data_IF_765665362336
#
_entry.id   IF_765665362336
#
_cell.length_a   1.000
_cell.length_b   1.000
_cell.length_c   1.000
_cell.angle_alpha   90.00
_cell.angle_beta   90.00
_cell.angle_gamma   90.00
#
_symmetry.space_group_name_H-M   'P 1'
#
loop_
_entity.id
_entity.type
_entity.pdbx_description
1 polymer ?
#
# COMPACT_ATOMS: atom_id res chain seq x y z
N UNK A 1 -5.34 16.93 -4.97
CA UNK A 1 -5.62 15.99 -6.65
C UNK A 1 -6.25 14.69 -6.09
N UNK A 2 -6.68 13.82 -6.80
CA UNK A 2 -7.16 12.54 -7.01
C UNK A 2 -6.24 12.02 -6.18
N UNK A 3 -4.88 11.68 -6.33
CA UNK A 3 -3.63 11.01 -5.94
C UNK A 3 -3.71 11.34 -4.82
N UNK A 4 -3.63 12.37 -4.27
CA UNK A 4 -3.75 12.66 -2.37
C UNK A 4 -4.82 12.18 -1.93
N UNK A 5 -5.80 12.20 -2.68
CA UNK A 5 -6.76 11.59 -1.98
C UNK A 5 -7.07 10.28 -2.13
N UNK A 6 -6.43 9.56 -2.63
CA UNK A 6 -5.89 7.99 -2.57
C UNK A 6 -5.41 7.66 -1.99
N UNK A 7 -4.21 8.45 -1.95
CA UNK A 7 -3.04 8.19 -0.69
C UNK A 7 -3.14 8.29 0.58
N UNK A 8 -4.41 9.03 0.74
CA UNK A 8 -4.97 8.99 2.08
C UNK A 8 -5.65 8.06 2.60
N UNK A 9 -6.40 7.59 1.94
CA UNK A 9 -7.64 6.78 1.89
C UNK A 9 -6.16 5.82 2.61
N UNK A 10 -5.77 5.12 1.70
CA UNK A 10 -4.90 3.64 1.77
C UNK A 10 -3.79 3.39 2.58
N UNK A 11 -3.53 4.79 3.48
CA UNK A 11 -2.77 5.17 4.64
C UNK A 11 -3.44 4.95 5.62
N UNK A 12 -4.49 5.85 5.55
CA UNK A 12 -5.40 5.82 7.00
C UNK A 12 -6.01 4.20 7.13
N UNK A 13 -5.84 3.71 6.22
CA UNK A 13 -6.59 2.50 6.14
C UNK A 13 -5.70 1.69 7.04
N UNK A 14 -4.20 1.64 6.06
CA UNK A 14 -3.48 0.44 7.27
C UNK A 14 -2.97 1.16 8.17
N UNK A 15 -3.15 2.31 8.40
CA UNK A 15 -2.54 2.84 10.05
C UNK A 15 -3.68 2.60 10.43
N UNK A 16 -4.61 2.54 10.43
CA UNK A 16 -5.75 2.25 11.35
C UNK A 16 -5.52 0.11 12.08
N UNK A 17 -5.32 -0.66 10.88
CA UNK A 17 -4.93 -2.11 10.90
C UNK A 17 -4.21 -2.23 12.15
N UNK A 18 -2.84 -1.16 11.61
CA UNK A 18 -1.85 -1.36 12.26
C UNK A 18 -1.69 -1.33 13.76
N UNK A 19 -2.49 0.01 13.74
CA UNK A 19 -2.48 0.51 15.53
C UNK A 19 -3.07 0.09 16.41
N UNK A 20 -4.26 -1.17 16.11
CA UNK A 20 -4.69 -2.08 16.26
C UNK A 20 -3.90 -3.19 17.56
N UNK A 21 -2.66 -3.61 16.60
CA UNK A 21 -1.56 -4.31 17.41
C UNK A 21 -0.19 -3.73 18.00
N UNK A 22 -0.34 -2.65 17.73
CA UNK A 22 1.57 -1.72 17.90
C UNK A 22 1.24 -0.29 17.51
N UNK A 23 2.27 0.38 18.56
CA UNK A 23 2.45 1.51 18.10
C UNK A 23 3.30 1.80 16.77
N UNK A 24 2.98 2.81 16.11
CA UNK A 24 3.78 3.17 14.89
C UNK A 24 4.80 3.67 15.11
N UNK A 25 5.73 3.56 15.13
CA UNK A 25 7.26 4.30 15.18
C UNK A 25 7.55 4.80 13.47
N UNK A 26 8.73 5.73 14.06
CA UNK A 26 9.07 6.82 12.76
C UNK A 26 9.46 6.17 11.59
N UNK A 27 10.21 4.51 11.92
CA UNK A 27 10.58 3.87 11.05
C UNK A 27 9.44 2.73 10.73
N UNK A 28 8.76 2.07 10.89
CA UNK A 28 7.62 1.69 10.57
C UNK A 28 6.41 2.51 9.37
N UNK A 29 6.34 4.07 10.52
CA UNK A 29 5.79 4.80 9.38
C UNK A 29 6.37 5.48 8.01
N UNK A 30 7.24 5.57 8.15
CA UNK A 30 8.40 5.61 6.40
C UNK A 30 8.12 4.18 5.46
N UNK A 31 7.92 2.98 6.45
CA UNK A 31 8.28 1.78 5.28
C UNK A 31 6.05 2.08 5.17
N UNK A 32 5.31 2.36 5.97
CA UNK A 32 4.24 2.45 5.43
C UNK A 32 3.74 3.50 4.37
N UNK A 33 4.72 4.46 4.64
CA UNK A 33 4.26 5.58 3.68
C UNK A 33 4.81 5.29 1.94
N UNK A 34 6.60 4.51 2.13
CA UNK A 34 6.71 4.50 0.89
C UNK A 34 5.71 2.76 0.02
N UNK A 35 5.14 2.41 0.86
CA UNK A 35 4.60 1.26 0.34
C UNK A 35 3.16 2.22 -0.23
N UNK A 36 2.65 3.18 0.42
CA UNK A 36 1.31 3.66 -0.26
C UNK A 36 1.69 4.14 -1.07
N UNK A 37 2.64 5.22 -1.39
CA UNK A 37 2.64 6.14 -2.46
C UNK A 37 3.52 5.27 -3.89
N UNK A 38 3.97 4.25 -3.03
CA UNK A 38 4.71 2.69 -4.54
C UNK A 38 3.38 2.41 -4.79
N UNK A 39 2.20 1.79 -4.18
CA UNK A 39 0.98 1.35 -4.65
C UNK A 39 0.09 2.16 -5.77
N UNK A 40 0.29 3.27 -5.29
CA UNK A 40 -1.42 4.38 -5.65
C UNK A 40 -0.34 4.42 -7.34
N UNK A 41 1.02 4.78 -7.19
CA UNK A 41 2.04 5.09 -8.71
C UNK A 41 2.00 3.99 -9.87
N UNK A 42 2.13 3.03 -8.94
CA UNK A 42 3.11 1.67 -9.15
C UNK A 42 1.14 0.63 -10.51
N UNK A 43 -0.53 1.27 -9.15
CA UNK A 43 -1.78 1.03 -9.60
C UNK A 43 -1.97 2.28 -10.93
N UNK A 44 -1.77 3.33 -11.02
CA UNK A 44 -2.07 4.36 -12.07
C UNK A 44 -1.25 4.00 -13.28
N UNK A 45 -0.27 3.46 -13.32
CA UNK A 45 0.81 3.16 -14.54
C UNK A 45 0.55 1.36 -15.12
N UNK A 46 -0.19 1.38 -13.80
CA UNK A 46 -0.82 -0.17 -14.54
C UNK A 46 -2.01 0.27 -15.35
N UNK A 47 -2.89 0.85 -15.05
CA UNK A 47 -3.78 1.85 -16.25
C UNK A 47 -3.65 2.55 -17.16
N UNK A 48 -2.38 3.38 -17.29
CA UNK A 48 -2.11 4.61 -18.38
C UNK A 48 -1.43 3.21 -19.22
N UNK A 49 -0.51 2.00 -18.93
CA UNK A 49 -0.51 0.94 -19.79
C UNK A 49 -1.43 0.22 -19.80
N UNK A 50 -2.95 0.51 -19.91
CA UNK A 50 -4.03 -0.36 -20.45
C UNK A 50 -3.90 -1.87 -19.84
N UNK A 51 -3.80 -1.67 -18.71
CA UNK A 51 -3.82 -2.75 -17.69
C UNK A 51 -3.33 -4.16 -18.08
N UNK A 52 -2.11 -3.75 -18.89
CA UNK A 52 -1.05 -5.18 -19.20
C UNK A 52 -0.92 -6.50 -18.63
N UNK A 53 -1.51 -6.05 -16.83
CA UNK A 53 -1.51 -7.17 -16.27
C UNK A 53 -2.92 -7.30 -15.76
N UNK A 54 -3.24 -9.02 -15.41
CA UNK A 54 -4.69 -9.35 -15.33
C UNK A 54 -4.92 -7.95 -13.76
N UNK A 55 -5.87 -8.03 -13.03
CA UNK A 55 -6.04 -7.44 -11.87
C UNK A 55 -5.54 -8.67 -10.37
N UNK A 56 -5.34 -10.13 -10.94
CA UNK A 56 -5.45 -10.83 -10.12
C UNK A 56 -3.81 -11.03 -9.70
N UNK A 57 -3.30 -10.45 -10.85
CA UNK A 57 -1.59 -10.68 -10.98
C UNK A 57 -1.10 -9.30 -10.46
N UNK A 58 -1.51 -8.26 -10.91
CA UNK A 58 -1.48 -6.83 -10.11
C UNK A 58 -1.14 -7.25 -8.55
N UNK A 59 -2.73 -7.60 -8.02
CA UNK A 59 -3.35 -7.87 -6.56
C UNK A 59 -1.83 -8.28 -5.84
N UNK A 60 -1.73 -9.43 -6.56
CA UNK A 60 -0.76 -10.54 -6.03
C UNK A 60 1.07 -9.79 -5.96
N UNK A 61 1.31 -8.83 -6.59
CA UNK A 61 2.77 -8.56 -6.94
C UNK A 61 2.56 -7.14 -6.01
N UNK A 62 1.60 -6.43 -5.62
CA UNK A 62 1.51 -5.39 -4.74
C UNK A 62 1.71 -6.66 -3.19
N UNK A 63 0.77 -6.72 -2.93
CA UNK A 63 1.14 -7.97 -1.74
C UNK A 63 2.15 -8.33 -1.79
N UNK A 64 2.97 -9.23 -2.57
CA UNK A 64 4.71 -9.29 -2.48
C UNK A 64 5.85 -8.46 -2.45
N UNK A 65 4.89 -6.70 -2.57
CA UNK A 65 5.88 -5.85 -2.45
C UNK A 65 5.73 -5.82 -1.42
N UNK A 66 4.56 -5.85 -0.33
CA UNK A 66 4.52 -5.44 0.96
C UNK A 66 5.63 -5.76 1.99
N UNK A 67 6.32 -4.82 2.94
CA UNK A 67 7.49 -5.41 3.73
C UNK A 67 7.19 -6.36 4.59
N UNK A 68 8.02 -7.14 4.95
CA UNK A 68 7.44 -7.99 6.34
C UNK A 68 7.44 -7.30 7.57
N UNK A 69 7.99 -6.17 7.86
CA UNK A 69 7.42 -5.82 8.76
C UNK A 69 6.39 -5.39 8.96
N UNK A 70 5.13 -4.76 7.96
CA UNK A 70 4.12 -4.17 8.04
C UNK A 70 3.24 -5.64 7.41
N UNK A 71 3.74 -6.76 7.16
CA UNK A 71 3.15 -7.72 6.40
C UNK A 71 2.50 -8.11 7.75
N UNK A 72 2.97 -8.48 8.97
CA UNK A 72 2.65 -8.69 10.44
C UNK A 72 1.69 -8.39 10.97
N UNK A 73 1.39 -7.22 10.44
CA UNK A 73 0.43 -6.27 11.05
C UNK A 73 -1.04 -6.05 10.58
N UNK A 74 -1.18 -6.94 9.08
CA UNK A 74 -1.87 -6.08 7.56
C UNK A 74 -2.31 -8.01 7.55
N UNK A 75 -3.54 -8.31 7.54
CA UNK A 75 -4.45 -9.64 7.25
C UNK A 75 -4.68 -9.25 6.11
N UNK A 76 -4.07 -9.83 4.98
CA UNK A 76 -4.81 -9.63 3.39
C UNK A 76 -5.01 -11.59 3.45
#
# INVERSE_FOLDING_TARGET
SLTNYDYRCIYDFYKKKIETKTTIDSQLDFLLQMYCHGSIEMTKSWVEKNMYLDIETLVNMLIESMPERLKQYINL
#
